data_IF_234812433903
#
_entry.id   IF_234812433903
#
_cell.length_a   1.000
_cell.length_b   1.000
_cell.length_c   1.000
_cell.angle_alpha   90.00
_cell.angle_beta   90.00
_cell.angle_gamma   90.00
#
_symmetry.space_group_name_H-M   'P 1'
#
loop_
_entity.id
_entity.type
_entity.pdbx_description
1 polymer ?
#
# COMPACT_ATOMS: atom_id res chain seq x y z
N UNK A 1 97.48 37.45 44.82
CA UNK A 1 96.67 36.39 44.53
C UNK A 1 95.23 36.35 44.53
N UNK A 2 94.96 37.09 45.83
CA UNK A 2 93.47 37.34 46.35
C UNK A 2 92.62 38.09 45.41
N UNK A 3 92.89 39.28 44.82
CA UNK A 3 91.81 40.16 43.97
C UNK A 3 91.15 39.69 42.68
N UNK A 4 92.21 39.11 42.12
CA UNK A 4 92.14 38.34 40.90
C UNK A 4 91.01 37.06 41.00
N UNK A 5 91.06 36.33 42.55
CA UNK A 5 89.66 35.36 42.59
C UNK A 5 88.62 36.06 42.43
N UNK A 6 88.46 37.22 44.01
CA UNK A 6 87.24 37.44 44.24
C UNK A 6 86.76 38.02 42.65
N UNK A 7 87.13 38.62 41.56
CA UNK A 7 86.73 38.90 40.17
C UNK A 7 85.80 38.05 39.46
N UNK A 8 86.88 37.09 39.58
CA UNK A 8 86.81 35.28 38.78
C UNK A 8 85.04 34.89 39.08
N UNK A 9 85.33 35.03 40.89
CA UNK A 9 83.76 34.44 41.17
C UNK A 9 82.51 35.17 41.37
N UNK A 10 82.79 36.78 41.70
CA UNK A 10 81.62 37.69 40.63
C UNK A 10 81.39 37.67 39.26
N UNK A 11 82.01 37.46 38.47
CA UNK A 11 81.97 36.88 37.07
C UNK A 11 81.69 35.74 37.10
N UNK A 12 81.49 34.64 37.73
CA UNK A 12 81.10 33.61 37.64
C UNK A 12 79.94 33.50 38.12
N UNK A 13 79.43 34.41 39.38
CA UNK A 13 78.33 34.21 39.75
C UNK A 13 77.16 35.20 39.04
N UNK A 14 77.47 36.23 38.78
CA UNK A 14 76.52 37.00 37.26
C UNK A 14 76.53 35.73 36.35
N UNK A 15 77.68 34.95 35.71
CA UNK A 15 77.31 34.44 34.85
C UNK A 15 76.20 33.47 35.25
N UNK A 16 76.56 32.74 36.41
CA UNK A 16 75.03 31.69 36.84
C UNK A 16 74.14 32.09 37.17
N UNK A 17 73.51 33.43 37.57
CA UNK A 17 72.63 34.24 37.84
C UNK A 17 72.13 34.71 36.77
N UNK A 18 72.57 34.77 35.47
CA UNK A 18 72.11 35.32 33.89
C UNK A 18 71.86 33.95 32.91
N UNK A 19 72.69 32.91 32.80
CA UNK A 19 73.14 31.86 32.59
C UNK A 19 71.89 30.72 32.74
N UNK A 20 71.76 30.65 34.44
CA UNK A 20 71.01 29.35 34.41
C UNK A 20 69.48 29.87 33.92
N UNK A 21 68.60 31.13 34.30
CA UNK A 21 67.79 31.98 33.83
C UNK A 21 67.15 31.27 32.27
N UNK A 22 68.39 31.97 31.48
CA UNK A 22 68.47 31.99 30.20
C UNK A 22 68.63 30.19 29.60
N UNK A 23 69.35 29.15 30.35
CA UNK A 23 69.28 27.63 30.11
C UNK A 23 67.94 27.19 30.42
N UNK A 24 67.59 27.60 31.42
CA UNK A 24 66.20 27.11 32.31
C UNK A 24 64.92 27.75 31.01
N UNK A 25 65.04 29.37 30.50
CA UNK A 25 63.95 29.44 29.57
C UNK A 25 64.61 28.87 28.18
N UNK A 26 65.45 28.77 27.86
CA UNK A 26 65.78 27.75 26.95
C UNK A 26 65.26 26.50 26.35
N UNK A 27 65.31 25.61 27.80
CA UNK A 27 65.31 24.20 28.05
C UNK A 27 63.06 24.17 28.17
N UNK A 28 62.66 25.16 28.60
CA UNK A 28 61.09 25.64 28.92
C UNK A 28 61.01 26.26 27.30
N UNK A 29 61.51 27.37 26.58
CA UNK A 29 60.83 27.08 25.51
C UNK A 29 60.94 26.04 23.98
N UNK A 30 62.09 25.19 24.27
CA UNK A 30 62.08 24.37 23.31
C UNK A 30 61.63 22.80 23.73
N UNK A 31 61.96 22.53 25.08
CA UNK A 31 61.17 21.27 25.38
C UNK A 31 59.90 21.23 25.94
N UNK A 32 58.93 22.47 25.63
CA UNK A 32 57.75 22.03 25.61
C UNK A 32 56.82 21.50 24.95
N UNK A 33 56.17 20.51 24.48
CA UNK A 33 55.02 20.05 23.23
C UNK A 33 54.34 21.46 23.04
N UNK A 34 54.27 21.71 22.09
CA UNK A 34 53.16 22.22 21.60
C UNK A 34 51.93 21.60 21.40
N UNK A 35 51.06 22.61 22.25
CA UNK A 35 49.27 22.39 22.52
C UNK A 35 48.68 22.16 21.46
N UNK A 36 48.18 21.07 20.96
CA UNK A 36 47.26 20.83 19.94
C UNK A 36 45.82 21.54 19.95
N UNK A 37 45.52 23.09 20.32
CA UNK A 37 44.92 24.20 20.41
C UNK A 37 44.23 24.46 18.91
N UNK A 38 45.29 24.34 17.98
CA UNK A 38 44.47 24.87 16.61
C UNK A 38 43.23 23.56 15.85
N UNK A 39 44.45 22.24 16.21
CA UNK A 39 43.26 21.09 15.95
C UNK A 39 42.05 20.74 16.75
N UNK A 40 42.35 21.34 17.93
CA UNK A 40 41.07 21.16 18.83
C UNK A 40 39.97 21.96 17.85
N UNK A 41 40.37 23.32 17.87
CA UNK A 41 39.84 24.67 17.62
C UNK A 41 38.75 23.90 16.17
N UNK A 42 39.81 23.22 15.44
CA UNK A 42 39.05 23.44 13.98
C UNK A 42 38.19 22.10 14.12
N UNK A 43 38.53 20.89 15.25
CA UNK A 43 37.29 19.92 14.78
C UNK A 43 36.10 20.07 15.48
N UNK A 44 36.21 21.22 16.97
CA UNK A 44 35.13 21.90 17.39
C UNK A 44 34.11 22.55 16.36
N UNK A 45 34.83 23.90 15.54
CA UNK A 45 34.56 24.57 14.78
C UNK A 45 33.32 23.56 13.30
N UNK A 46 34.23 22.54 13.30
CA UNK A 46 33.69 21.80 11.88
C UNK A 46 32.15 20.58 12.52
N UNK A 47 32.75 20.43 13.76
CA UNK A 47 31.74 20.17 14.22
C UNK A 47 29.97 20.80 14.70
N UNK A 48 30.87 21.80 15.00
CA UNK A 48 29.10 22.96 15.39
C UNK A 48 28.95 23.40 13.69
N UNK A 49 29.53 23.40 13.02
CA UNK A 49 28.97 23.83 11.44
C UNK A 49 28.19 22.77 10.99
N UNK A 50 28.82 21.46 11.33
CA UNK A 50 28.11 20.74 10.79
C UNK A 50 26.68 19.89 11.45
N UNK A 51 27.13 20.09 12.48
CA UNK A 51 25.18 19.89 13.37
C UNK A 51 24.52 21.45 13.40
N UNK A 52 24.86 22.65 13.05
CA UNK A 52 23.82 23.06 12.45
C UNK A 52 23.55 23.33 10.90
N UNK A 53 24.35 23.00 9.97
CA UNK A 53 23.63 22.73 8.84
C UNK A 53 23.26 21.62 8.10
N UNK A 54 23.50 20.00 8.87
CA UNK A 54 22.89 19.14 8.81
C UNK A 54 21.29 18.89 9.48
N UNK A 55 19.84 18.73 8.62
CA UNK A 55 18.90 18.21 9.37
C UNK A 55 19.00 17.25 10.16
N UNK A 56 18.25 17.00 11.30
CA UNK A 56 18.27 16.20 12.58
C UNK A 56 17.94 14.74 12.38
N UNK A 57 17.10 14.93 10.93
CA UNK A 57 16.33 13.58 10.19
C UNK A 57 17.36 13.14 9.71
N UNK A 58 18.64 13.70 9.60
CA UNK A 58 19.67 13.01 8.53
C UNK A 58 21.40 13.07 8.75
N UNK A 59 21.28 13.15 10.41
CA UNK A 59 22.93 13.11 10.70
C UNK A 59 23.58 11.94 10.78
N UNK A 60 24.10 11.96 10.05
CA UNK A 60 24.79 10.67 9.49
C UNK A 60 25.87 10.34 10.87
N UNK A 61 25.89 8.68 10.79
CA UNK A 61 26.81 7.98 11.62
C UNK A 61 28.41 9.19 11.84
N UNK A 62 29.25 9.25 10.61
CA UNK A 62 30.03 10.10 10.29
C UNK A 62 30.15 11.24 11.26
N UNK A 63 29.05 12.08 12.13
CA UNK A 63 29.09 12.89 12.51
C UNK A 63 29.17 12.78 14.15
N UNK A 64 27.93 11.20 14.55
CA UNK A 64 28.32 11.04 15.80
C UNK A 64 29.58 10.47 16.08
N UNK A 65 30.09 9.95 15.17
CA UNK A 65 31.41 9.55 15.75
C UNK A 65 32.73 10.62 15.92
N UNK A 66 32.29 11.68 14.88
CA UNK A 66 33.60 12.67 15.23
C UNK A 66 33.49 13.69 16.48
N UNK A 67 31.56 13.62 16.94
CA UNK A 67 31.79 14.15 18.50
C UNK A 67 32.44 13.12 19.47
N UNK A 68 32.06 11.67 19.37
CA UNK A 68 32.91 10.64 20.50
C UNK A 68 34.33 11.24 20.57
N UNK A 69 34.77 11.17 19.10
CA UNK A 69 36.62 11.53 18.76
C UNK A 69 36.95 12.66 19.66
N UNK A 70 36.21 13.42 19.19
CA UNK A 70 36.44 14.76 20.10
C UNK A 70 36.53 14.77 21.60
N UNK A 71 35.44 14.07 22.16
CA UNK A 71 35.26 14.32 23.65
C UNK A 71 35.87 13.09 23.65
N UNK A 72 36.49 12.49 23.26
CA UNK A 72 37.88 11.62 24.20
C UNK A 72 38.82 12.10 23.92
N UNK A 73 39.33 13.64 22.55
CA UNK A 73 40.27 14.39 22.93
C UNK A 73 39.96 14.99 23.97
N UNK A 74 38.91 15.68 23.85
CA UNK A 74 38.83 16.52 25.26
C UNK A 74 39.32 15.90 26.80
N UNK A 75 39.23 14.32 27.04
CA UNK A 75 39.34 13.43 28.19
C UNK A 75 40.96 13.52 28.21
N UNK A 76 41.80 13.01 27.19
CA UNK A 76 42.93 12.91 27.15
C UNK A 76 43.92 14.27 27.05
N UNK A 77 43.32 15.26 27.14
CA UNK A 77 43.70 16.59 26.81
C UNK A 77 43.36 17.10 28.10
N UNK A 78 42.69 17.20 28.81
CA UNK A 78 42.17 16.84 30.82
C UNK A 78 43.75 16.09 31.76
N UNK A 79 43.73 15.06 31.35
CA UNK A 79 44.66 14.09 31.94
C UNK A 79 46.41 14.12 31.71
N UNK A 80 46.29 14.82 29.81
CA UNK A 80 47.72 15.16 30.42
C UNK A 80 48.23 16.85 30.80
N UNK A 81 47.47 17.18 30.49
CA UNK A 81 47.27 19.12 31.96
C UNK A 81 47.64 19.13 32.85
N UNK A 82 46.94 17.67 33.82
CA UNK A 82 47.45 17.61 34.61
C UNK A 82 48.96 17.07 35.10
N UNK A 83 49.75 16.95 34.17
CA UNK A 83 50.97 16.15 34.04
C UNK A 83 52.17 17.39 33.50
N UNK A 84 53.45 18.06 34.62
CA UNK A 84 54.37 18.28 34.82
C UNK A 84 54.37 18.63 32.82
N UNK A 85 54.63 20.29 32.95
CA UNK A 85 54.50 20.62 31.32
C UNK A 85 55.90 20.02 30.19
N UNK A 86 57.23 19.82 30.69
CA UNK A 86 57.79 19.03 30.06
C UNK A 86 57.33 17.35 29.52
N UNK A 87 56.57 16.74 29.89
CA UNK A 87 56.65 15.60 30.37
C UNK A 87 55.14 14.76 29.34
N UNK A 88 54.59 15.85 29.10
CA UNK A 88 53.06 16.10 28.18
C UNK A 88 53.49 15.27 26.89
N UNK A 89 52.13 14.79 26.48
CA UNK A 89 52.14 13.94 25.16
C UNK A 89 50.40 14.08 24.19
N UNK A 90 50.92 15.41 23.64
CA UNK A 90 49.46 15.94 22.89
C UNK A 90 49.55 14.87 21.29
N UNK A 91 50.20 13.42 20.96
CA UNK A 91 50.15 12.68 19.86
C UNK A 91 48.50 12.25 19.33
N UNK A 92 48.20 11.76 20.73
CA UNK A 92 47.22 11.23 20.42
C UNK A 92 46.12 11.96 20.66
N UNK A 93 45.50 13.33 21.06
CA UNK A 93 44.99 13.94 21.18
C UNK A 93 45.05 14.76 19.38
N UNK A 94 46.08 15.24 19.07
CA UNK A 94 46.10 14.78 17.89
C UNK A 94 45.69 14.17 16.78
N UNK A 95 45.77 13.22 17.04
CA UNK A 95 44.91 12.17 16.20
C UNK A 95 43.90 12.33 16.29
N UNK A 96 43.15 12.25 17.25
CA UNK A 96 41.72 12.26 18.09
C UNK A 96 41.47 13.69 17.17
N UNK A 97 41.85 14.67 17.27
CA UNK A 97 40.90 16.12 16.67
C UNK A 97 41.17 16.00 15.48
N UNK A 98 42.08 15.27 14.68
CA UNK A 98 42.39 15.35 12.98
C UNK A 98 41.47 14.75 12.50
N UNK A 99 41.17 13.34 12.95
CA UNK A 99 40.47 12.52 12.75
C UNK A 99 38.69 13.05 13.13
N UNK A 100 38.73 13.63 14.01
CA UNK A 100 37.30 14.26 14.30
C UNK A 100 36.69 15.34 13.27
N UNK A 101 37.66 16.52 13.10
CA UNK A 101 37.63 17.27 12.13
C UNK A 101 37.49 17.09 10.17
N UNK A 102 38.20 15.42 10.16
CA UNK A 102 37.86 15.07 8.78
C UNK A 102 36.52 14.18 8.70
N UNK A 103 36.10 13.44 9.62
CA UNK A 103 34.41 12.91 9.96
C UNK A 103 33.46 14.13 10.32
N UNK A 104 33.90 15.75 10.29
CA UNK A 104 32.60 16.25 10.66
C UNK A 104 32.77 17.25 9.83
N UNK A 105 33.91 17.45 8.90
CA UNK A 105 34.37 17.84 7.32
C UNK A 105 33.16 17.05 5.96
N UNK A 106 33.70 15.82 5.98
CA UNK A 106 32.48 14.71 5.38
C UNK A 106 31.15 14.72 5.47
N UNK A 107 31.00 15.33 6.57
CA UNK A 107 29.63 14.90 7.41
C UNK A 107 28.22 15.61 6.74
N UNK A 108 28.47 16.83 5.98
CA UNK A 108 27.39 17.51 5.24
C UNK A 108 27.25 17.07 3.57
N UNK A 109 28.26 16.45 3.30
CA UNK A 109 28.01 15.66 2.06
C UNK A 109 27.43 14.71 2.37
N UNK A 110 27.70 13.38 3.21
CA UNK A 110 27.55 12.33 3.36
C UNK A 110 25.62 12.43 3.50
N UNK A 111 25.57 13.31 4.47
CA UNK A 111 24.31 13.95 4.99
C UNK A 111 22.94 14.42 3.59
N UNK A 112 23.40 15.24 2.18
CA UNK A 112 22.57 15.40 1.67
C UNK A 112 22.71 14.22 0.60
N UNK A 113 23.76 13.17 0.61
CA UNK A 113 23.21 12.50 0.11
C UNK A 113 22.16 10.98 0.10
N UNK A 114 22.75 11.11 1.80
CA UNK A 114 21.33 10.31 2.51
C UNK A 114 19.94 11.04 2.09
N UNK A 115 20.26 12.21 2.11
CA UNK A 115 18.91 12.94 2.00
C UNK A 115 17.87 12.79 0.98
N UNK A 116 19.03 12.75 -0.52
CA UNK A 116 18.24 12.72 -1.87
C UNK A 116 17.82 11.56 -2.07
N UNK A 117 19.02 10.37 -1.31
CA UNK A 117 18.34 9.08 -1.51
C UNK A 117 17.33 8.79 -0.73
N UNK A 118 16.95 8.92 0.40
CA UNK A 118 15.95 9.31 1.28
C UNK A 118 14.36 9.71 0.57
N UNK A 119 14.61 10.51 0.30
CA UNK A 119 13.57 11.25 -0.45
C UNK A 119 13.33 10.95 -2.06
N UNK A 120 14.17 10.62 -2.86
CA UNK A 120 14.27 9.44 -3.68
C UNK A 120 13.36 8.16 -3.91
N UNK A 121 13.20 7.48 -2.32
CA UNK A 121 12.85 6.48 -2.04
C UNK A 121 11.37 6.84 -1.80
N UNK A 122 10.97 7.67 -1.24
CA UNK A 122 9.42 8.54 -0.95
C UNK A 122 8.66 8.33 -2.17
N UNK A 123 9.57 9.28 -2.89
CA UNK A 123 9.06 9.83 -4.07
C UNK A 123 8.40 8.52 -5.02
N UNK A 124 9.49 7.48 -5.23
CA UNK A 124 8.86 6.41 -5.89
C UNK A 124 7.98 5.24 -5.05
N UNK A 125 8.44 5.25 -3.84
CA UNK A 125 7.07 4.48 -3.70
C UNK A 125 6.02 5.50 -2.99
N UNK A 126 5.62 6.96 -3.01
CA UNK A 126 4.51 7.36 -3.62
C UNK A 126 3.64 7.67 -4.79
N UNK A 127 4.90 7.16 -6.05
CA UNK A 127 4.49 7.42 -7.23
C UNK A 127 3.91 5.64 -7.34
N UNK A 128 4.54 4.52 -6.90
CA UNK A 128 3.95 3.30 -7.08
C UNK A 128 2.93 3.29 -6.44
N UNK A 129 2.39 4.11 -5.28
CA UNK A 129 1.26 3.49 -4.36
C UNK A 129 -0.03 4.61 -4.61
N UNK A 130 0.33 5.23 -5.78
CA UNK A 130 -0.62 6.21 -6.17
C UNK A 130 -1.04 4.99 -7.89
N UNK A 131 -0.48 4.47 -8.20
CA UNK A 131 -0.55 3.61 -9.71
C UNK A 131 -1.13 2.22 -9.30
N UNK A 132 -0.58 2.14 -7.86
CA UNK A 132 -1.52 1.05 -7.10
C UNK A 132 -2.55 1.26 -7.10
N UNK A 133 -3.50 2.39 -6.65
CA UNK A 133 -4.35 3.20 -6.18
C UNK A 133 -5.36 2.91 -7.60
N UNK A 134 -5.07 3.58 -8.55
CA UNK A 134 -5.84 3.86 -9.52
C UNK A 134 -5.70 2.31 -10.26
N UNK A 135 -5.05 1.30 -10.01
CA UNK A 135 -5.45 -0.16 -10.65
C UNK A 135 -6.24 -0.73 -9.41
N UNK A 136 -6.39 -0.33 -8.25
CA UNK A 136 -7.39 -1.06 -7.34
C UNK A 136 -8.67 0.14 -7.64
N UNK A 137 -8.74 0.95 -8.00
CA UNK A 137 -10.24 1.69 -8.17
C UNK A 137 -10.85 1.30 -9.46
N UNK A 138 -10.21 1.20 -10.56
CA UNK A 138 -10.90 0.72 -11.40
C UNK A 138 -11.54 -0.92 -11.30
N UNK A 139 -10.82 -1.54 -10.52
CA UNK A 139 -11.73 -2.96 -10.26
C UNK A 139 -12.22 -2.58 -9.04
N UNK A 140 -12.16 -2.02 -8.23
CA UNK A 140 -13.05 -1.58 -6.84
C UNK A 140 -14.53 -1.13 -6.66
N UNK A 141 -14.35 -0.22 -8.09
CA UNK A 141 -15.54 0.23 -8.24
C UNK A 141 -16.98 -0.21 -8.79
N UNK A 142 -16.47 -1.28 -9.44
CA UNK A 142 -17.13 -2.65 -9.55
C UNK A 142 -17.99 -3.70 -8.82
N UNK A 143 -17.10 -4.06 -7.86
CA UNK A 143 -17.01 -4.87 -6.94
C UNK A 143 -17.82 -4.82 -5.66
N UNK A 144 -19.01 -5.86 -5.06
CA UNK A 144 -19.39 -5.48 -3.76
C UNK A 144 -18.88 -5.90 -2.72
N UNK A 145 -17.69 -5.40 -2.37
CA UNK A 145 -16.66 -5.99 -1.15
C UNK A 145 -17.43 -5.33 0.08
N UNK A 146 -16.82 -6.21 0.85
CA UNK A 146 -17.39 -6.51 2.32
C UNK A 146 -16.66 -5.23 3.23
N UNK A 147 -17.53 -4.39 4.25
CA UNK A 147 -17.34 -3.01 4.71
C UNK A 147 -16.07 -3.38 5.00
N UNK A 148 -15.31 -4.66 6.08
CA UNK A 148 -14.30 -4.17 6.27
C UNK A 148 -12.78 -4.41 5.38
N UNK A 149 -13.17 -4.17 4.42
CA UNK A 149 -12.46 -4.06 2.97
C UNK A 149 -12.59 -2.53 2.42
N UNK A 150 -13.66 -2.01 2.13
CA UNK A 150 -14.10 -0.72 2.11
C UNK A 150 -13.41 0.15 3.45
N UNK A 151 -13.34 0.12 4.66
CA UNK A 151 -13.15 0.23 5.60
C UNK A 151 -11.20 0.69 5.21
N UNK A 152 -10.48 -0.44 5.08
CA UNK A 152 -9.96 -0.70 4.97
C UNK A 152 -9.06 0.22 3.81
N UNK A 153 -9.80 0.29 2.60
CA UNK A 153 -9.34 1.01 1.08
C UNK A 153 -9.47 2.47 1.92
N UNK A 154 -10.53 2.88 2.62
CA UNK A 154 -10.78 4.27 2.82
C UNK A 154 -9.44 5.07 3.67
N UNK A 155 -9.16 3.99 4.58
CA UNK A 155 -8.61 4.46 5.69
C UNK A 155 -6.39 4.57 4.45
N UNK A 156 -6.70 3.35 3.70
CA UNK A 156 -5.15 3.53 2.87
C UNK A 156 -5.09 4.43 2.03
N UNK A 157 -6.48 4.94 1.30
CA UNK A 157 -6.23 6.21 0.57
C UNK A 157 -6.23 7.75 1.70
N UNK A 158 -6.77 7.51 2.93
CA UNK A 158 -6.62 8.78 3.50
C UNK A 158 -4.87 8.82 4.11
N UNK A 159 -4.37 7.58 4.79
CA UNK A 159 -3.38 7.24 4.95
C UNK A 159 -2.24 8.16 3.72
N UNK A 160 -2.32 7.66 2.22
CA UNK A 160 -1.76 8.19 1.41
C UNK A 160 -1.51 9.66 1.14
N UNK A 161 -2.65 10.45 1.07
CA UNK A 161 -3.03 11.77 0.74
C UNK A 161 -2.34 12.67 2.37
N UNK A 162 -2.35 12.19 3.69
CA UNK A 162 -1.72 12.59 4.79
C UNK A 162 -0.30 12.34 4.71
N UNK A 163 0.25 11.43 3.92
CA UNK A 163 1.61 10.88 3.51
C UNK A 163 2.79 11.97 3.01
N UNK A 164 1.41 12.27 1.66
CA UNK A 164 1.90 13.53 0.23
C UNK A 164 2.38 14.68 1.04
N UNK A 165 1.23 14.80 1.90
CA UNK A 165 0.74 16.54 2.93
C UNK A 165 1.94 16.54 3.41
N UNK A 166 2.46 15.10 4.25
CA UNK A 166 3.82 15.21 5.36
C UNK A 166 5.30 15.47 4.02
N UNK A 167 4.98 15.11 3.14
CA UNK A 167 6.41 15.20 2.30
C UNK A 167 6.56 16.72 1.91
N UNK A 168 5.08 17.49 1.25
CA UNK A 168 5.39 18.85 1.62
C UNK A 168 6.10 19.76 2.32
N UNK A 169 5.34 19.48 3.29
CA UNK A 169 5.89 20.17 5.04
C UNK A 169 7.32 19.34 5.49
N UNK A 170 7.84 18.63 4.46
CA UNK A 170 9.11 18.52 5.31
C UNK A 170 8.89 17.32 6.12
N UNK A 171 7.99 16.74 6.93
CA UNK A 171 7.91 16.19 7.94
C UNK A 171 8.37 14.43 7.61
N UNK A 172 9.36 13.76 7.20
CA UNK A 172 10.02 12.95 6.37
C UNK A 172 9.41 11.78 7.53
N UNK A 173 9.37 11.70 8.59
CA UNK A 173 9.41 10.62 9.78
C UNK A 173 8.33 9.73 9.63
N UNK A 174 7.08 11.30 9.62
CA UNK A 174 5.63 11.05 9.86
C UNK A 174 5.07 10.34 8.13
N UNK A 175 5.57 10.69 7.23
CA UNK A 175 5.38 10.67 5.78
C UNK A 175 5.76 9.34 5.41
N UNK A 176 6.97 8.73 5.92
CA UNK A 176 7.72 7.08 6.19
C UNK A 176 6.37 6.46 6.40
N UNK A 177 6.47 6.55 7.87
CA UNK A 177 4.93 5.64 8.91
C UNK A 177 3.64 5.87 7.95
N UNK A 178 3.16 7.02 7.77
CA UNK A 178 1.98 7.25 7.04
C UNK A 178 2.21 6.15 5.70
N UNK A 179 3.10 6.31 4.62
CA UNK A 179 2.88 5.81 3.75
C UNK A 179 3.11 3.92 3.79
N UNK A 180 3.71 3.52 4.38
CA UNK A 180 4.05 2.02 4.62
C UNK A 180 2.79 1.63 5.55
N UNK A 181 2.11 2.54 6.54
CA UNK A 181 0.63 2.05 6.69
C UNK A 181 -0.67 1.65 5.75
N UNK A 182 -0.40 2.90 4.91
CA UNK A 182 -1.41 3.17 3.37
C UNK A 182 -1.25 1.89 2.21
N UNK A 183 0.57 1.51 2.13
CA UNK A 183 0.95 0.55 1.07
C UNK A 183 0.34 -0.38 2.58
N UNK A 184 0.37 -0.92 3.57
CA UNK A 184 -0.33 -2.35 4.10
C UNK A 184 -1.53 -2.12 3.38
N UNK A 185 -2.47 -1.19 4.31
CA UNK A 185 -4.14 -1.47 3.78
C UNK A 185 -4.08 -1.38 2.14
N UNK A 186 -3.60 -1.25 1.30
CA UNK A 186 -3.31 -0.84 0.02
C UNK A 186 -3.57 -2.55 -0.98
N UNK A 187 -2.23 -2.93 -0.13
CA UNK A 187 -1.99 -4.35 -0.17
C UNK A 187 -2.77 -5.34 0.36
N UNK A 188 -3.40 -5.51 1.09
CA UNK A 188 -4.30 -5.93 1.82
C UNK A 188 -5.91 -5.91 0.78
N UNK A 189 -6.58 -5.22 0.30
CA UNK A 189 -7.40 -4.49 -0.37
C UNK A 189 -6.95 -5.53 -1.63
N UNK A 190 -5.62 -4.74 -2.65
CA UNK A 190 -5.27 -5.33 -3.52
C UNK A 190 -5.11 -7.02 -3.51
N UNK A 191 -4.75 -8.07 -2.41
CA UNK A 191 -4.61 -9.16 -2.45
C UNK A 191 -6.25 -9.91 -2.16
N UNK A 192 -6.89 -8.97 -1.02
CA UNK A 192 -8.46 -9.90 -1.34
C UNK A 192 -9.01 -9.18 -2.64
N UNK A 193 -9.56 -8.42 -2.74
CA UNK A 193 -9.44 -8.40 -4.64
C UNK A 193 -9.38 -9.33 -5.60
N UNK A 194 -7.60 -9.43 -5.68
CA UNK A 194 -7.59 -10.14 -6.60
C UNK A 194 -7.55 -12.02 -6.69
N UNK A 195 -7.37 -12.16 -4.97
CA UNK A 195 -8.17 -13.81 -4.67
C UNK A 195 -9.69 -13.62 -5.05
N UNK A 196 -10.64 -12.82 -4.51
CA UNK A 196 -12.01 -12.74 -4.89
C UNK A 196 -12.48 -13.26 -6.35
N UNK A 197 -11.25 -12.36 -7.43
CA UNK A 197 -11.78 -12.44 -8.98
C UNK A 197 -11.17 -13.91 -8.86
N UNK A 198 -9.86 -14.43 -8.54
CA UNK A 198 -9.42 -15.21 -9.25
C UNK A 198 -10.40 -16.25 -8.78
N UNK A 199 -10.56 -16.62 -7.74
CA UNK A 199 -12.00 -17.86 -7.17
C UNK A 199 -13.10 -17.44 -7.97
N UNK A 200 -13.57 -16.45 -8.08
CA UNK A 200 -14.95 -15.91 -9.48
C UNK A 200 -14.94 -16.73 -10.59
N UNK A 201 -13.62 -16.23 -11.37
CA UNK A 201 -13.14 -16.76 -12.51
C UNK A 201 -13.17 -18.22 -13.03
N UNK A 202 -12.83 -18.86 -11.49
CA UNK A 202 -12.30 -20.25 -11.80
C UNK A 202 -13.18 -21.30 -11.92
N UNK A 203 -14.94 -20.02 -12.50
CA UNK A 203 -15.86 -21.12 -12.77
C UNK A 203 -16.09 -20.84 -14.27
N UNK A 204 -15.03 -19.88 -15.04
CA UNK A 204 -15.36 -19.55 -16.16
C UNK A 204 -15.62 -20.73 -17.27
N UNK A 205 -14.90 -21.77 -17.78
CA UNK A 205 -15.13 -23.08 -18.85
C UNK A 205 -16.56 -23.93 -18.56
N UNK A 206 -16.79 -23.95 -17.13
CA UNK A 206 -18.09 -24.07 -16.64
C UNK A 206 -19.32 -23.33 -16.87
N UNK A 207 -19.02 -21.74 -16.98
CA UNK A 207 -20.39 -20.98 -17.54
C UNK A 207 -20.34 -20.98 -19.21
N UNK A 208 -18.86 -21.14 -19.72
CA UNK A 208 -18.84 -21.42 -21.21
C UNK A 208 -19.69 -22.64 -21.40
N UNK A 209 -19.25 -23.76 -21.14
CA UNK A 209 -20.40 -24.59 -21.34
C UNK A 209 -21.79 -24.28 -21.22
N UNK A 210 -22.34 -23.92 -20.29
CA UNK A 210 -23.48 -24.06 -19.75
C UNK A 210 -24.44 -23.21 -20.89
N UNK A 211 -23.72 -21.72 -20.82
CA UNK A 211 -24.32 -20.64 -22.11
C UNK A 211 -24.34 -21.58 -23.70
N UNK A 212 -23.50 -22.32 -24.02
CA UNK A 212 -23.24 -22.64 -25.53
C UNK A 212 -23.89 -23.99 -25.18
N UNK A 213 -24.60 -24.98 -24.24
CA UNK A 213 -25.61 -25.83 -24.37
C UNK A 213 -26.85 -25.19 -24.22
N UNK A 214 -26.98 -24.21 -23.94
CA UNK A 214 -28.40 -23.41 -24.28
C UNK A 214 -28.62 -22.38 -25.21
N UNK A 215 -27.74 -22.34 -26.00
CA UNK A 215 -27.62 -21.34 -27.44
C UNK A 215 -28.19 -22.56 -28.10
N UNK A 216 -27.44 -23.82 -28.25
CA UNK A 216 -27.93 -25.29 -28.92
C UNK A 216 -29.19 -25.59 -28.92
N UNK A 217 -29.05 -25.39 -27.44
CA UNK A 217 -30.98 -25.90 -27.38
C UNK A 217 -31.90 -25.15 -28.18
N UNK A 218 -31.67 -23.93 -27.64
CA UNK A 218 -32.31 -22.77 -28.50
C UNK A 218 -32.03 -23.22 -30.19
N UNK A 219 -31.08 -23.23 -30.63
CA UNK A 219 -31.34 -23.55 -31.95
C UNK A 219 -31.80 -24.83 -32.47
N UNK A 220 -31.62 -25.79 -31.75
CA UNK A 220 -32.36 -27.24 -32.48
C UNK A 220 -33.67 -27.22 -32.20
N UNK A 221 -34.32 -26.39 -30.80
CA UNK A 221 -35.59 -26.68 -31.02
C UNK A 221 -36.54 -25.52 -31.12
N UNK A 222 -35.46 -24.72 -32.25
CA UNK A 222 -36.18 -22.90 -32.31
C UNK A 222 -37.07 -22.26 -31.20
N UNK A 223 -36.15 -22.11 -30.61
CA UNK A 223 -36.79 -21.71 -29.42
C UNK A 223 -36.49 -20.38 -29.25
N UNK A 224 -36.73 -19.90 -27.59
CA UNK A 224 -36.08 -18.54 -27.36
C UNK A 224 -35.40 -18.97 -26.05
N UNK A 225 -34.18 -18.37 -25.52
CA UNK A 225 -33.67 -18.24 -24.67
C UNK A 225 -32.82 -17.20 -23.96
N UNK A 226 -32.75 -17.28 -22.63
CA UNK A 226 -32.10 -15.91 -22.52
C UNK A 226 -30.57 -16.84 -21.62
N UNK A 227 -29.81 -15.99 -21.88
CA UNK A 227 -28.37 -15.77 -20.88
C UNK A 227 -28.10 -14.67 -19.96
N UNK A 228 -27.59 -14.56 -18.90
CA UNK A 228 -27.53 -13.18 -18.33
C UNK A 228 -25.83 -13.33 -17.47
N UNK A 229 -25.26 -12.19 -18.25
CA UNK A 229 -23.70 -12.44 -17.67
C UNK A 229 -23.73 -11.13 -16.50
N UNK A 230 -23.10 -11.59 -15.02
CA UNK A 230 -23.33 -10.89 -14.35
C UNK A 230 -22.58 -10.01 -13.71
N UNK A 231 -21.16 -10.42 -14.21
CA UNK A 231 -19.59 -9.52 -14.42
C UNK A 231 -20.50 -8.27 -15.79
N UNK A 232 -20.47 -8.55 -16.42
CA UNK A 232 -20.92 -7.73 -17.43
C UNK A 232 -22.39 -6.57 -17.31
N UNK A 233 -23.35 -6.68 -16.11
CA UNK A 233 -24.25 -6.56 -16.01
C UNK A 233 -25.33 -6.16 -17.03
N UNK A 234 -25.23 -7.69 -18.23
CA UNK A 234 -25.90 -7.83 -19.47
C UNK A 234 -27.01 -9.19 -19.91
N UNK A 235 -27.96 -8.46 -19.56
CA UNK A 235 -29.57 -9.72 -20.21
C UNK A 235 -29.13 -10.15 -22.29
N UNK A 236 -28.86 -11.29 -22.28
CA UNK A 236 -28.72 -11.34 -23.95
C UNK A 236 -29.68 -12.49 -24.04
N UNK A 237 -30.82 -12.12 -25.10
CA UNK A 237 -32.09 -12.49 -25.90
C UNK A 237 -31.31 -13.61 -27.08
N UNK A 238 -31.56 -14.88 -27.22
CA UNK A 238 -30.97 -15.42 -28.36
C UNK A 238 -33.21 -16.11 -28.55
N UNK A 239 -32.90 -16.13 -30.13
CA UNK A 239 -34.30 -16.84 -31.01
C UNK A 239 -33.42 -17.47 -32.44
N UNK A 240 -33.46 -19.68 -31.73
CA UNK A 240 -33.29 -19.87 -32.65
C UNK A 240 -31.92 -19.89 -32.80
N UNK A 241 -31.18 -20.17 -31.46
CA UNK A 241 -29.72 -20.14 -31.83
C UNK A 241 -28.59 -18.49 -31.54
N UNK A 242 -29.72 -17.35 -32.35
CA UNK A 242 -28.97 -16.20 -33.06
C UNK A 242 -29.75 -15.05 -32.07
N UNK A 243 -28.36 -14.19 -31.57
CA UNK A 243 -28.58 -13.49 -30.80
C UNK A 243 -29.29 -12.18 -31.21
N UNK A 244 -30.45 -11.97 -30.65
CA UNK A 244 -31.36 -11.06 -30.77
C UNK A 244 -31.47 -9.71 -30.55
N UNK A 245 -30.94 -9.54 -29.62
CA UNK A 245 -30.90 -8.32 -28.53
C UNK A 245 -30.11 -8.70 -27.14
N UNK A 246 -29.52 -7.31 -26.72
CA UNK A 246 -29.07 -6.82 -25.87
C UNK A 246 -29.61 -6.26 -24.31
N UNK A 247 -29.64 -6.21 -23.25
CA UNK A 247 -30.61 -5.33 -22.37
C UNK A 247 -29.47 -5.18 -21.12
N UNK A 248 -29.53 -4.44 -20.76
CA UNK A 248 -28.71 -3.70 -19.16
C UNK A 248 -29.42 -4.23 -18.33
N UNK A 249 -28.85 -4.80 -17.25
CA UNK A 249 -29.74 -5.57 -16.04
C UNK A 249 -29.12 -4.96 -14.66
N UNK A 250 -29.43 -4.97 -14.22
CA UNK A 250 -29.35 -5.18 -12.33
C UNK A 250 -29.25 -6.10 -11.33
N UNK A 251 -28.83 -6.37 -10.68
CA UNK A 251 -28.50 -7.70 -9.66
C UNK A 251 -28.50 -7.38 -8.61
N UNK A 252 -28.45 -8.55 -7.78
CA UNK A 252 -27.96 -8.70 -6.23
C UNK A 252 -27.13 -7.76 -5.88
N UNK A 253 -27.16 -7.18 -4.68
CA UNK A 253 -26.47 -6.31 -3.87
C UNK A 253 -25.10 -7.11 -3.76
N UNK A 254 -25.12 -8.63 -3.63
CA UNK A 254 -23.92 -9.37 -3.92
C UNK A 254 -23.67 -9.81 -4.95
N UNK A 255 -23.81 -9.60 -5.80
CA UNK A 255 -23.56 -9.95 -7.37
C UNK A 255 -22.38 -10.73 -7.24
N UNK A 256 -21.38 -10.42 -6.92
CA UNK A 256 -20.32 -11.72 -7.25
C UNK A 256 -20.09 -13.19 -6.32
N UNK A 257 -20.77 -12.60 -5.55
CA UNK A 257 -21.56 -14.16 -4.60
C UNK A 257 -22.10 -15.17 -5.23
N UNK A 258 -21.77 -16.47 -4.72
CA UNK A 258 -22.78 -17.53 -5.07
C UNK A 258 -23.40 -17.31 -4.17
N UNK A 259 -24.99 -17.83 -4.72
CA UNK A 259 -26.10 -17.71 -4.10
C UNK A 259 -26.38 -18.95 -3.70
N UNK A 260 -25.76 -19.08 -1.70
CA UNK A 260 -26.19 -20.06 -1.01
C UNK A 260 -27.79 -20.02 -0.01
N UNK A 261 -28.06 -18.84 0.01
CA UNK A 261 -29.30 -18.86 0.93
C UNK A 261 -30.09 -18.08 1.05
N UNK A 262 -30.94 -17.61 1.63
CA UNK A 262 -31.94 -16.30 1.97
C UNK A 262 -31.33 -15.75 2.44
N UNK A 263 -31.12 -14.28 1.69
CA UNK A 263 -30.93 -12.52 2.42
C UNK A 263 -29.26 -12.73 2.20
N UNK A 264 -28.95 -13.70 1.35
CA UNK A 264 -27.03 -13.56 0.93
C UNK A 264 -27.03 -12.60 -0.15
N UNK A 265 -28.21 -11.89 -0.35
CA UNK A 265 -28.78 -11.01 -1.61
C UNK A 265 -27.65 -11.58 -3.17
N UNK A 266 -27.08 -12.39 -3.12
CA UNK A 266 -26.65 -12.85 -4.48
C UNK A 266 -27.68 -12.96 -5.28
N UNK A 267 -27.88 -13.05 -6.72
CA UNK A 267 -28.18 -13.58 -7.79
C UNK A 267 -27.40 -14.85 -8.26
N UNK A 268 -28.49 -15.88 -8.37
CA UNK A 268 -28.02 -17.37 -8.56
C UNK A 268 -27.27 -17.52 -9.66
N UNK A 269 -26.25 -18.66 -9.89
CA UNK A 269 -25.80 -19.28 -11.17
C UNK A 269 -26.14 -20.39 -11.32
N UNK A 270 -26.67 -20.65 -12.68
CA UNK A 270 -26.95 -21.72 -13.20
C UNK A 270 -28.34 -22.18 -14.50
N UNK A 271 -28.59 -22.79 -14.86
CA UNK A 271 -29.58 -23.06 -15.78
C UNK A 271 -31.11 -23.18 -15.39
N UNK A 272 -31.77 -22.40 -15.23
CA UNK A 272 -33.31 -22.30 -14.97
C UNK A 272 -34.09 -22.26 -15.82
N UNK A 273 -35.34 -22.08 -15.60
CA UNK A 273 -36.42 -22.38 -16.50
C UNK A 273 -37.87 -20.96 -16.06
N UNK A 274 -38.63 -20.30 -16.74
CA UNK A 274 -39.58 -19.16 -16.59
C UNK A 274 -40.29 -20.77 -15.88
N UNK A 275 -40.98 -20.31 -15.17
CA UNK A 275 -42.16 -21.18 -14.28
C UNK A 275 -43.47 -20.43 -14.41
N UNK A 276 -43.58 -18.92 -14.35
CA UNK A 276 -44.73 -18.22 -14.48
C UNK A 276 -43.84 -16.75 -14.73
N UNK A 277 -45.19 -16.26 -15.90
CA UNK A 277 -45.11 -14.99 -15.96
C UNK A 277 -46.13 -14.15 -15.46
N UNK A 278 -45.62 -12.92 -14.96
CA UNK A 278 -46.35 -12.63 -14.10
C UNK A 278 -46.84 -10.96 -14.10
N UNK A 279 -47.59 -10.09 -14.47
CA UNK A 279 -48.61 -9.36 -14.25
C UNK A 279 -49.41 -8.43 -13.32
N UNK A 280 -49.76 -7.40 -13.98
CA UNK A 280 -50.48 -6.28 -13.12
C UNK A 280 -50.82 -6.60 -11.48
N UNK A 281 -51.89 -6.66 -11.00
CA UNK A 281 -51.62 -7.50 -9.45
C UNK A 281 -50.62 -8.37 -8.60
N UNK A 282 -50.33 -9.32 -9.59
CA UNK A 282 -49.29 -10.70 -9.71
C UNK A 282 -47.75 -10.11 -8.98
N UNK A 283 -47.22 -8.74 -9.42
CA UNK A 283 -46.06 -8.65 -9.05
C UNK A 283 -46.30 -6.60 -9.19
N UNK A 284 -45.17 -6.34 -7.85
CA UNK A 284 -45.30 -4.70 -7.74
C UNK A 284 -44.02 -4.15 -8.84
N UNK A 285 -43.77 -4.99 -9.88
CA UNK A 285 -42.52 -5.03 -10.83
C UNK A 285 -43.06 -4.49 -12.17
N UNK A 286 -44.34 -4.11 -12.63
CA UNK A 286 -45.07 -4.14 -13.71
C UNK A 286 -45.42 -5.80 -14.43
N UNK A 287 -44.11 -6.33 -14.91
CA UNK A 287 -43.44 -7.09 -15.03
C UNK A 287 -42.63 -8.60 -14.30
N UNK A 288 -43.16 -9.74 -14.65
CA UNK A 288 -41.56 -10.47 -13.84
C UNK A 288 -42.10 -11.69 -14.52
N UNK A 289 -40.92 -12.41 -14.51
CA UNK A 289 -40.79 -13.85 -15.17
C UNK A 289 -40.25 -14.30 -14.21
N UNK A 290 -41.11 -15.24 -13.17
CA UNK A 290 -40.27 -16.49 -11.95
C UNK A 290 -39.45 -17.44 -12.71
N UNK A 291 -38.59 -17.50 -11.82
CA UNK A 291 -37.99 -18.75 -12.04
C UNK A 291 -37.74 -19.81 -11.08
N UNK A 292 -37.50 -21.20 -11.90
CA UNK A 292 -37.50 -22.49 -11.08
C UNK A 292 -36.47 -22.26 -9.66
N UNK A 293 -35.94 -21.39 -9.60
CA UNK A 293 -34.93 -21.24 -8.07
C UNK A 293 -35.92 -21.42 -7.18
N UNK A 294 -35.50 -22.45 -6.18
CA UNK A 294 -34.26 -23.23 -6.14
C UNK A 294 -34.18 -24.45 -7.40
N UNK A 295 -33.85 -25.13 -8.35
CA UNK A 295 -34.22 -25.94 -9.17
C UNK A 295 -33.46 -27.40 -8.38
N UNK A 296 -33.05 -28.47 -8.55
CA UNK A 296 -32.28 -29.88 -7.94
C UNK A 296 -31.15 -29.70 -7.57
N UNK A 297 -30.32 -29.05 -8.62
CA UNK A 297 -28.84 -28.61 -8.30
C UNK A 297 -28.90 -27.53 -7.39
N UNK A 298 -29.76 -26.44 -7.38
CA UNK A 298 -29.61 -25.50 -5.71
C UNK A 298 -29.62 -26.35 -4.66
N UNK A 299 -30.71 -26.99 -4.88
CA UNK A 299 -30.93 -28.17 -3.63
C UNK A 299 -30.00 -28.88 -3.33
N UNK A 300 -29.15 -29.09 -3.91
CA UNK A 300 -27.80 -30.33 -4.12
C UNK A 300 -26.96 -29.79 -3.32
N UNK A 301 -26.68 -28.33 -4.05
CA UNK A 301 -25.64 -27.23 -3.08
C UNK A 301 -25.42 -26.90 -1.74
N UNK A 302 -27.01 -26.72 -1.60
CA UNK A 302 -27.57 -26.18 -0.36
C UNK A 302 -27.22 -27.34 0.71
N UNK A 303 -28.10 -28.37 0.41
CA UNK A 303 -27.33 -29.55 1.34
C UNK A 303 -26.50 -29.95 1.68
N UNK A 304 -25.10 -29.90 0.63
CA UNK A 304 -24.13 -30.28 0.73
C UNK A 304 -23.06 -28.81 1.39
N UNK A 305 -23.34 -27.94 1.47
CA UNK A 305 -22.78 -26.26 2.24
C UNK A 305 -23.78 -26.75 3.67
N UNK A 306 -24.46 -27.11 3.77
CA UNK A 306 -24.86 -27.58 5.38
C UNK A 306 -24.40 -28.47 5.85
N UNK A 307 -23.85 -30.05 5.22
CA UNK A 307 -23.31 -31.10 5.39
C UNK A 307 -21.37 -30.57 5.92
N UNK A 308 -20.90 -29.39 5.12
CA UNK A 308 -19.44 -29.22 4.96
C UNK A 308 -19.53 -27.97 5.85
N UNK A 309 -20.66 -27.91 6.69
CA UNK A 309 -20.96 -26.31 7.45
C UNK A 309 -20.37 -25.19 6.71
N UNK A 310 -20.47 -24.65 5.79
CA UNK A 310 -20.09 -23.80 5.31
C UNK A 310 -21.59 -23.35 5.02
N UNK A 311 -22.65 -23.84 5.21
CA UNK A 311 -23.93 -22.71 5.53
C UNK A 311 -24.42 -23.70 6.62
N UNK A 312 -25.15 -22.55 7.72
CA UNK A 312 -25.82 -22.72 9.11
C UNK A 312 -26.41 -23.58 9.00
N UNK A 313 -26.72 -24.59 9.74
CA UNK A 313 -27.92 -25.44 10.01
C UNK A 313 -29.23 -25.09 9.82
N UNK A 314 -29.39 -23.71 10.13
CA UNK A 314 -31.04 -22.89 10.29
C UNK A 314 -30.94 -22.13 9.45
N UNK A 315 -30.24 -21.86 8.44
CA UNK A 315 -30.33 -21.67 7.00
C UNK A 315 -31.58 -22.09 6.28
N UNK A 316 -32.23 -21.21 5.27
CA UNK A 316 -33.12 -21.24 4.74
C UNK A 316 -32.69 -21.64 2.93
N UNK A 317 -32.73 -22.06 1.71
CA UNK A 317 -32.32 -22.19 0.53
C UNK A 317 -32.67 -21.04 -0.10
N UNK A 318 -34.11 -20.34 0.42
CA UNK A 318 -34.53 -19.09 -0.56
C UNK A 318 -35.82 -19.34 -1.71
N UNK A 319 -36.10 -18.67 -2.30
CA UNK A 319 -36.78 -18.59 -3.03
C UNK A 319 -37.09 -17.48 -4.07
N UNK A 320 -38.41 -17.30 -5.22
CA UNK A 320 -38.88 -16.14 -5.45
C UNK A 320 -38.09 -15.01 -6.26
N UNK A 321 -36.92 -15.92 -6.74
CA UNK A 321 -36.06 -15.11 -7.91
C UNK A 321 -36.93 -15.09 -8.95
N UNK A 322 -36.84 -13.71 -9.90
CA UNK A 322 -37.14 -13.62 -10.73
C UNK A 322 -36.40 -12.58 -11.86
N UNK A 323 -36.79 -12.62 -13.24
CA UNK A 323 -36.44 -11.73 -13.66
C UNK A 323 -37.50 -10.48 -14.24
N UNK A 324 -37.43 -9.32 -13.46
CA UNK A 324 -38.24 -8.49 -13.55
C UNK A 324 -37.96 -6.97 -13.99
N UNK A 325 -39.21 -6.09 -13.99
CA UNK A 325 -39.02 -4.64 -14.13
C UNK A 325 -38.53 -3.73 -13.47
N UNK A 326 -38.77 -2.56 -13.46
CA UNK A 326 -38.10 -1.16 -12.59
C UNK A 326 -36.66 -1.31 -12.37
N UNK A 327 -35.84 -1.70 -12.88
CA UNK A 327 -33.86 -1.34 -12.96
C UNK A 327 -33.48 -0.16 -13.89
N UNK A 328 -33.25 0.27 -14.37
CA UNK A 328 -32.58 1.27 -14.54
C UNK A 328 -32.26 2.79 -13.58
N UNK A 329 -31.51 1.76 -12.18
CA UNK A 329 -31.12 3.08 -11.42
C UNK A 329 -29.97 3.18 -11.44
N UNK A 330 -29.33 2.33 -11.79
CA UNK A 330 -27.42 2.96 -12.11
C UNK A 330 -26.91 1.80 -11.22
N UNK A 331 -27.22 1.07 -10.40
CA UNK A 331 -26.23 0.47 -9.31
C UNK A 331 -27.23 -0.97 -9.11
N UNK A 332 -26.75 -2.36 -8.63
CA UNK A 332 -26.88 -3.23 -8.59
C UNK A 332 -27.75 -3.49 -6.68
N UNK A 333 -29.03 -3.59 -6.54
CA UNK A 333 -29.85 -3.41 -5.65
C UNK A 333 -30.92 -4.62 -5.32
N UNK A 334 -30.77 -5.05 -5.79
CA UNK A 334 -32.12 -6.36 -5.82
C UNK A 334 -31.41 -7.49 -4.30
N UNK A 335 -32.51 -8.15 -4.05
CA UNK A 335 -32.15 -9.20 -2.91
C UNK A 335 -31.91 -10.66 -3.64
N UNK A 336 -31.55 -10.66 -5.16
CA UNK A 336 -30.95 -11.79 -6.00
C UNK A 336 -31.93 -12.07 -7.53
N UNK A 337 -32.69 -10.99 -7.37
CA UNK A 337 -33.23 -11.08 -9.03
C UNK A 337 -32.28 -9.98 -10.14
N UNK A 338 -32.84 -10.55 -11.31
CA UNK A 338 -32.31 -9.64 -11.74
C UNK A 338 -33.51 -8.27 -12.64
N UNK A 339 -32.77 -7.34 -12.59
CA UNK A 339 -33.98 -5.99 -12.64
C UNK A 339 -33.70 -5.75 -14.25
N UNK A 340 -34.23 -5.34 -15.01
CA UNK A 340 -34.11 -4.45 -16.38
C UNK A 340 -35.12 -3.44 -16.15
N UNK A 341 -34.66 -2.55 -16.78
CA UNK A 341 -36.04 -0.88 -17.14
C UNK A 341 -37.20 -1.71 -17.82
N UNK A 342 -38.08 -0.79 -17.31
CA UNK A 342 -39.31 -0.97 -17.71
C UNK A 342 -39.84 -1.68 -19.41
N UNK A 343 -39.22 -0.86 -20.34
CA UNK A 343 -39.01 -0.78 -21.81
C UNK A 343 -38.60 -2.51 -22.23
N UNK A 344 -37.84 -2.67 -22.06
CA UNK A 344 -36.70 -3.36 -22.23
C UNK A 344 -37.04 -5.15 -21.33
N UNK A 345 -38.04 -4.78 -20.44
CA UNK A 345 -38.76 -5.81 -19.92
C UNK A 345 -39.89 -6.02 -20.52
N UNK A 346 -40.72 -5.33 -20.94
CA UNK A 346 -41.99 -5.23 -21.49
C UNK A 346 -41.96 -6.08 -23.15
N UNK A 347 -40.28 -5.37 -23.92
CA UNK A 347 -39.88 -6.37 -25.17
C UNK A 347 -39.43 -7.71 -24.77
N UNK A 348 -38.82 -7.70 -23.55
CA UNK A 348 -38.29 -9.53 -23.39
C UNK A 348 -39.76 -10.23 -23.03
N UNK A 349 -40.30 -9.30 -22.55
CA UNK A 349 -41.48 -10.35 -21.53
C UNK A 349 -42.67 -10.81 -22.94
N UNK A 350 -42.56 -10.15 -23.79
CA UNK A 350 -43.64 -10.37 -25.29
C UNK A 350 -42.70 -11.51 -26.03
N UNK A 351 -41.15 -11.93 -25.94
CA UNK A 351 -40.94 -12.30 -26.85
C UNK A 351 -40.77 -14.44 -26.29
N UNK A 352 -40.71 -14.34 -24.56
CA UNK A 352 -40.62 -15.47 -23.60
C UNK A 352 -41.87 -16.06 -23.00
N UNK A 353 -41.69 -17.06 -22.88
CA UNK A 353 -42.79 -17.88 -22.91
C UNK A 353 -42.49 -18.89 -21.28
N UNK A 354 -43.65 -19.29 -20.52
CA UNK A 354 -43.13 -20.38 -19.43
C UNK A 354 -42.04 -21.71 -20.14
N UNK A 355 -41.34 -22.14 -19.63
CA UNK A 355 -40.37 -23.16 -20.16
C UNK A 355 -39.25 -22.90 -20.64
N UNK A 356 -39.17 -21.53 -21.29
CA UNK A 356 -37.97 -20.45 -21.81
C UNK A 356 -36.84 -20.79 -21.05
N UNK A 357 -35.79 -21.28 -21.07
CA UNK A 357 -34.23 -21.48 -20.43
C UNK A 357 -33.82 -20.55 -20.34
N UNK A 358 -32.86 -19.70 -19.14
CA UNK A 358 -32.62 -19.36 -18.40
C UNK A 358 -31.01 -19.44 -17.65
N UNK A 359 -30.36 -19.32 -18.58
CA UNK A 359 -28.51 -19.09 -17.70
C UNK A 359 -28.07 -18.18 -17.65
N UNK A 360 -27.56 -18.25 -16.28
CA UNK A 360 -27.01 -16.73 -15.02
C UNK A 360 -25.93 -18.12 -15.00
N UNK A 361 -24.73 -16.88 -15.89
CA UNK A 361 -23.37 -17.10 -15.81
C UNK A 361 -22.89 -15.71 -14.76
N UNK A 362 -21.15 -16.26 -14.20
CA UNK A 362 -20.45 -15.08 -13.77
C UNK A 362 -19.58 -14.39 -14.38
N UNK A 363 -19.48 -14.60 -15.89
CA UNK A 363 -18.94 -13.89 -17.02
C UNK A 363 -19.01 -14.70 -18.13
N UNK A 364 -18.93 -14.45 -19.19
CA UNK A 364 -18.96 -14.71 -20.68
C UNK A 364 -17.15 -14.48 -20.60
N UNK A 365 -16.54 -13.65 -20.45
CA UNK A 365 -15.07 -12.91 -20.55
C UNK A 365 -14.52 -13.34 -19.95
N UNK A 366 -13.08 -13.65 -20.30
CA UNK A 366 -11.74 -14.25 -19.64
C UNK A 366 -11.77 -13.30 -18.53
N UNK A 367 -11.04 -13.13 -16.92
CA UNK A 367 -10.62 -11.66 -16.04
C UNK A 367 -9.64 -10.76 -17.31
N UNK A 368 -8.84 -11.53 -18.10
CA UNK A 368 -7.84 -10.35 -18.59
C UNK A 368 -8.46 -9.44 -19.74
N UNK A 369 -9.63 -9.86 -20.21
CA UNK A 369 -10.10 -9.14 -21.10
C UNK A 369 -11.54 -8.06 -20.36
N UNK A 370 -11.68 -8.27 -19.21
CA UNK A 370 -13.25 -7.66 -18.34
C UNK A 370 -12.06 -6.49 -17.33
N UNK A 371 -10.82 -6.67 -17.29
CA UNK A 371 -10.11 -5.50 -16.54
C UNK A 371 -9.45 -4.38 -17.69
N UNK A 372 -9.35 -5.05 -18.80
CA UNK A 372 -9.03 -3.95 -19.85
C UNK A 372 -10.08 -2.72 -20.23
N UNK A 373 -11.14 -3.74 -19.85
CA UNK A 373 -12.12 -2.08 -20.74
C UNK A 373 -12.90 -1.15 -19.48
N UNK A 374 -12.19 0.00 -19.91
CA UNK A 374 -13.00 1.09 -19.02
C UNK A 374 -14.50 0.88 -18.51
N UNK A 375 -15.41 1.43 -17.93
CA UNK A 375 -16.74 1.58 -17.43
C UNK A 375 -16.90 2.50 -18.70
N UNK A 376 -18.19 2.64 -19.16
CA UNK A 376 -18.94 3.17 -20.29
C UNK A 376 -19.31 4.49 -19.45
#
# INVERSE_FOLDING_TARGET
MARRLKRKYRIALISFVVLIPLTITGIFYWGTPEPPDQELEKANSAIAIARNTISPDFIPQALRDAAVLYDSAMVYWRTENEKFILKRNYSKIRTLAIRAEQLALASPKIANQNSVGFLAAIESDIEKAKKDTAQIEQLYSRLPLPTSINKKYSQGLLLLNEAIQNLEQKNYKVCRTKLESAKANLSDVARHTQNLLTDYFANLSMWKRWVDQTIKESSQNQSVAIVVDKFAGKCFLYKNGVLKTTYDVELGKNWIGEKKYSGDKATPEGKYKITKKKDGRQTKYSLALLLNYPNDEDKRRFQEGIRNKTIHRNAKIGSLIEIHGGGGKGVNWTDGCVALDNDQMAALYRLVSVGTTVTIVGSLQPLTEVIKRPKP
#
